data_IF_160653770888
#
_entry.id   IF_160653770888
#
_cell.length_a   1.000
_cell.length_b   1.000
_cell.length_c   1.000
_cell.angle_alpha   90.00
_cell.angle_beta   90.00
_cell.angle_gamma   90.00
#
_symmetry.space_group_name_H-M   'P 1'
#
loop_
_entity.id
_entity.type
_entity.pdbx_description
1 polymer ?
#
# COMPACT_ATOMS: atom_id res chain seq x y z
N UNK A 1 15.35 12.77 -2.09
CA UNK A 1 16.08 12.34 -1.38
C UNK A 1 17.09 13.58 -0.66
N UNK A 2 17.57 14.05 -1.23
CA UNK A 2 18.21 16.19 -0.47
C UNK A 2 17.88 16.39 0.81
N UNK A 3 16.30 15.94 0.69
CA UNK A 3 15.23 16.87 2.28
C UNK A 3 15.74 15.92 3.33
N UNK A 4 16.17 14.65 3.01
CA UNK A 4 17.08 13.81 4.28
C UNK A 4 18.35 13.96 4.70
N UNK A 5 18.98 14.73 3.68
CA UNK A 5 20.47 14.52 3.60
C UNK A 5 20.37 16.07 4.45
N UNK A 6 19.76 16.94 3.97
CA UNK A 6 19.57 18.60 4.77
C UNK A 6 19.08 18.60 6.20
N UNK A 7 18.32 17.74 6.71
CA UNK A 7 18.08 17.21 7.80
C UNK A 7 19.16 16.15 8.80
N UNK A 8 20.10 15.68 7.91
CA UNK A 8 21.01 14.72 8.53
C UNK A 8 20.26 13.59 9.46
N UNK A 9 19.25 13.25 8.67
CA UNK A 9 18.78 12.14 8.83
C UNK A 9 19.23 11.01 9.02
N UNK A 10 20.01 10.65 7.01
CA UNK A 10 21.16 9.82 6.88
C UNK A 10 22.25 10.73 6.13
N UNK A 11 23.22 9.89 6.69
CA UNK A 11 24.59 10.22 5.69
C UNK A 11 24.74 10.11 4.42
N UNK A 12 25.92 11.03 3.50
CA UNK A 12 25.47 10.86 2.32
C UNK A 12 26.18 9.35 2.20
N UNK A 13 26.86 8.37 2.65
CA UNK A 13 27.09 6.77 1.91
C UNK A 13 25.71 5.80 1.94
N UNK A 14 24.57 6.22 3.27
CA UNK A 14 23.49 5.64 3.35
C UNK A 14 22.58 6.25 2.28
N UNK A 15 22.89 7.52 1.81
CA UNK A 15 21.95 7.90 0.86
C UNK A 15 22.20 7.09 -0.01
N UNK A 16 23.41 6.90 -0.78
CA UNK A 16 24.01 6.42 -1.77
C UNK A 16 23.87 4.86 -1.93
N UNK A 17 24.07 3.98 -0.80
CA UNK A 17 23.32 2.59 -0.62
C UNK A 17 22.05 2.44 -0.65
N UNK A 18 21.28 3.42 -0.37
CA UNK A 18 19.40 3.18 -0.24
C UNK A 18 18.90 3.86 -2.09
N UNK A 19 20.01 4.65 -2.75
CA UNK A 19 19.64 4.54 -4.28
C UNK A 19 20.66 3.63 -5.45
N UNK A 20 21.38 2.77 -4.50
CA UNK A 20 21.68 1.90 -5.57
C UNK A 20 20.81 0.62 -5.19
N UNK A 21 20.53 0.21 -3.81
CA UNK A 21 19.46 -0.21 -3.39
C UNK A 21 17.99 -0.64 -4.37
N UNK A 22 17.86 1.23 -4.47
CA UNK A 22 16.31 0.91 -5.11
C UNK A 22 16.60 0.77 -6.77
N UNK A 23 17.75 1.01 -7.11
CA UNK A 23 17.88 1.32 -8.38
C UNK A 23 18.29 -0.70 -8.69
N UNK A 24 18.99 -1.37 -7.82
CA UNK A 24 18.46 -2.77 -7.95
C UNK A 24 17.02 -3.44 -8.01
N UNK A 25 15.99 -2.98 -7.32
CA UNK A 25 14.96 -2.97 -7.26
C UNK A 25 14.21 -3.03 -8.47
N UNK A 26 14.44 -1.75 -9.07
CA UNK A 26 13.45 -0.74 -10.11
C UNK A 26 14.28 -1.84 -11.18
N UNK A 27 15.37 -1.86 -11.60
CA UNK A 27 16.03 -3.41 -12.51
C UNK A 27 15.09 -5.07 -12.50
N UNK A 28 14.72 -5.24 -11.22
CA UNK A 28 14.12 -6.44 -10.81
C UNK A 28 12.88 -5.78 -11.24
N UNK A 29 12.21 -5.38 -11.02
CA UNK A 29 11.16 -4.55 -11.75
C UNK A 29 10.24 -4.54 -12.81
N UNK A 30 11.20 -4.14 -13.26
CA UNK A 30 11.28 -4.38 -14.98
C UNK A 30 11.48 -5.26 -15.46
N UNK A 31 11.79 -6.87 -14.85
CA UNK A 31 12.02 -7.52 -15.74
C UNK A 31 10.96 -8.45 -15.76
N UNK A 32 11.02 -9.52 -17.42
CA UNK A 32 9.87 -10.37 -17.40
C UNK A 32 10.02 -11.48 -17.59
N UNK A 33 9.25 -12.65 -16.71
CA UNK A 33 8.04 -11.87 -16.03
C UNK A 33 8.86 -11.22 -14.85
N UNK A 34 7.03 -10.20 -14.44
CA UNK A 34 7.50 -9.85 -13.15
C UNK A 34 6.83 -11.04 -11.99
N UNK A 35 8.65 -11.46 -10.64
CA UNK A 35 8.03 -11.97 -9.74
C UNK A 35 7.14 -11.32 -8.91
N UNK A 36 6.18 -11.77 -7.98
CA UNK A 36 5.56 -11.24 -7.23
C UNK A 36 6.86 -11.41 -5.79
N UNK A 37 7.11 -12.34 -5.72
CA UNK A 37 8.43 -11.89 -4.73
C UNK A 37 9.22 -11.04 -4.93
N UNK A 38 9.73 -10.57 -5.82
CA UNK A 38 10.72 -8.92 -5.96
C UNK A 38 9.90 -7.66 -5.82
N UNK A 39 8.24 -7.89 -5.84
CA UNK A 39 7.79 -6.51 -5.58
C UNK A 39 7.80 -6.57 -4.12
N UNK A 40 7.12 -7.97 -3.42
CA UNK A 40 6.88 -8.10 -2.23
C UNK A 40 8.01 -7.70 -1.15
N UNK A 41 9.90 -8.57 -1.70
CA UNK A 41 10.95 -7.71 -0.96
C UNK A 41 10.97 -6.42 -1.05
N UNK A 42 10.78 -5.40 -2.68
CA UNK A 42 11.28 -4.08 -2.41
C UNK A 42 9.63 -3.48 -1.28
N UNK A 43 8.71 -3.67 -1.29
CA UNK A 43 7.48 -3.05 -0.66
C UNK A 43 8.19 -3.72 0.75
N UNK A 44 8.75 -4.35 1.52
CA UNK A 44 9.40 -4.59 3.26
C UNK A 44 10.51 -4.03 3.04
N UNK A 45 11.21 -3.69 1.82
CA UNK A 45 12.55 -2.95 2.21
C UNK A 45 12.35 -1.40 2.57
N UNK A 46 11.12 -0.64 1.47
CA UNK A 46 10.68 0.22 1.57
C UNK A 46 9.85 1.01 3.21
N UNK A 47 9.11 0.23 3.57
CA UNK A 47 8.85 0.03 4.74
C UNK A 47 9.42 -0.48 5.91
N UNK A 48 10.96 -1.05 5.75
CA UNK A 48 11.69 -1.11 7.00
C UNK A 48 12.63 0.36 6.67
N UNK A 49 12.86 1.00 5.70
CA UNK A 49 13.71 2.48 5.44
C UNK A 49 12.57 3.14 6.02
N UNK A 50 11.39 3.23 5.83
CA UNK A 50 10.32 4.05 6.90
C UNK A 50 10.03 4.28 7.94
N UNK A 51 10.11 3.05 8.62
CA UNK A 51 10.48 2.93 10.47
C UNK A 51 11.66 3.03 10.96
N UNK A 52 12.89 2.99 10.00
CA UNK A 52 14.10 3.67 10.40
C UNK A 52 13.79 4.95 10.01
N UNK A 53 13.47 5.89 9.40
CA UNK A 53 13.48 7.27 9.37
C UNK A 53 12.55 7.76 10.44
N UNK A 54 11.21 7.52 10.17
CA UNK A 54 10.42 7.92 11.86
C UNK A 54 11.08 7.28 13.00
N UNK A 55 11.80 6.62 13.13
CA UNK A 55 12.77 5.86 14.73
C UNK A 55 13.82 7.16 14.82
N UNK A 56 14.54 7.50 13.45
CA UNK A 56 15.56 8.77 13.24
C UNK A 56 14.78 9.98 13.72
N UNK A 57 14.02 10.29 12.67
CA UNK A 57 13.42 11.54 12.98
C UNK A 57 12.79 11.95 14.86
N UNK A 58 12.06 11.17 15.24
CA UNK A 58 12.25 10.82 16.54
C UNK A 58 13.10 11.19 17.41
N UNK A 59 14.18 10.69 17.16
CA UNK A 59 15.12 10.73 18.31
C UNK A 59 15.84 11.87 18.18
N UNK A 60 16.02 12.73 16.92
CA UNK A 60 16.34 14.48 16.26
C UNK A 60 15.17 15.16 17.32
N UNK A 61 14.27 14.54 17.59
CA UNK A 61 13.60 16.00 18.12
C UNK A 61 12.56 16.60 16.70
N UNK A 62 12.02 16.17 15.67
CA UNK A 62 12.34 16.90 14.24
C UNK A 62 10.72 16.41 14.23
N UNK A 63 10.24 17.88 14.81
CA UNK A 63 8.40 17.37 14.63
C UNK A 63 7.74 18.25 13.11
N UNK A 64 8.32 18.76 12.36
CA UNK A 64 7.75 19.25 11.23
C UNK A 64 7.85 18.55 10.05
N UNK A 65 6.47 18.33 9.56
CA UNK A 65 6.06 17.32 8.63
C UNK A 65 6.79 17.87 7.21
N UNK A 66 7.25 17.05 6.68
CA UNK A 66 7.68 17.28 5.24
C UNK A 66 7.42 16.34 4.07
N UNK A 67 8.06 16.83 2.68
CA UNK A 67 7.96 15.98 1.88
C UNK A 67 8.56 14.69 1.55
N UNK A 68 9.77 13.85 2.20
CA UNK A 68 10.01 13.05 2.88
C UNK A 68 9.73 12.40 3.82
N UNK A 69 8.48 12.92 4.65
CA UNK A 69 7.81 12.18 5.54
C UNK A 69 6.63 11.12 4.48
N UNK A 70 6.27 11.78 3.27
CA UNK A 70 5.23 11.07 2.48
C UNK A 70 5.85 10.06 1.00
N UNK A 71 6.69 10.37 1.07
CA UNK A 71 7.48 9.84 -0.05
C UNK A 71 7.88 8.55 -0.09
N UNK A 72 8.19 7.68 1.38
CA UNK A 72 8.13 6.32 1.25
C UNK A 72 7.02 5.58 0.86
N UNK A 73 6.00 5.62 2.00
CA UNK A 73 4.40 5.70 1.99
C UNK A 73 4.23 5.55 0.68
N UNK A 74 4.08 7.08 -0.47
CA UNK A 74 3.59 6.80 -1.83
C UNK A 74 4.28 6.22 -2.98
N UNK A 75 5.74 5.88 -2.60
CA UNK A 75 6.49 4.72 -3.32
C UNK A 75 5.90 3.51 -2.99
N UNK A 76 5.51 2.72 -1.98
CA UNK A 76 4.93 1.75 -1.35
C UNK A 76 3.55 1.61 -2.09
N UNK A 77 2.71 2.34 -2.48
CA UNK A 77 1.48 2.02 -3.13
C UNK A 77 2.06 1.81 -4.47
N UNK A 78 2.78 2.97 -5.18
CA UNK A 78 3.45 2.76 -6.52
C UNK A 78 3.93 1.00 -7.06
N UNK A 79 4.51 0.63 -5.75
CA UNK A 79 4.87 -0.82 -6.19
C UNK A 79 3.75 -1.93 -5.79
N UNK A 80 2.95 -1.13 -5.28
CA UNK A 80 1.44 -2.58 -5.19
C UNK A 80 0.57 -2.19 -6.22
N UNK A 81 0.50 -1.05 -7.05
CA UNK A 81 0.01 -0.86 -8.16
C UNK A 81 0.66 -1.89 -9.15
N UNK A 82 2.06 -1.37 -9.33
CA UNK A 82 2.53 -2.13 -10.21
C UNK A 82 2.26 -3.73 -10.56
N UNK A 83 2.48 -4.22 -9.01
CA UNK A 83 2.64 -5.28 -8.68
C UNK A 83 0.47 -6.05 -9.16
N UNK A 84 -0.06 -5.35 -8.53
CA UNK A 84 -1.35 -5.69 -9.06
C UNK A 84 -2.02 -5.58 -11.08
N UNK A 85 -1.35 -4.85 -10.98
CA UNK A 85 -1.60 -4.53 -12.74
C UNK A 85 -0.90 -5.88 -13.38
N UNK A 86 -0.11 -6.59 -12.79
CA UNK A 86 0.18 -7.99 -13.45
C UNK A 86 -0.22 -8.61 -12.74
N UNK A 87 -0.48 -8.80 -11.81
CA UNK A 87 -0.98 -9.62 -11.25
C UNK A 87 -2.21 -10.06 -10.60
N UNK A 88 -3.74 -9.35 -11.18
CA UNK A 88 -4.67 -8.68 -10.82
C UNK A 88 -5.62 -9.79 -10.13
N UNK A 89 -5.46 -11.35 -10.60
CA UNK A 89 -6.39 -12.22 -10.22
C UNK A 89 -5.95 -12.62 -8.87
N UNK A 90 -4.62 -12.47 -8.30
CA UNK A 90 -4.40 -12.47 -6.90
C UNK A 90 -4.98 -12.01 -5.88
N UNK A 91 -6.13 -12.47 -5.51
CA UNK A 91 -7.00 -11.84 -3.69
C UNK A 91 -5.92 -12.07 -2.87
N UNK A 92 -4.62 -12.72 -2.81
CA UNK A 92 -3.61 -12.41 -1.67
C UNK A 92 -3.16 -10.89 -1.55
N UNK A 93 -3.13 -10.69 -2.79
CA UNK A 93 -2.07 -9.34 -2.99
C UNK A 93 -3.18 -8.23 -2.56
N UNK A 94 -4.12 -8.49 -3.15
CA UNK A 94 -5.50 -7.56 -2.86
C UNK A 94 -5.68 -7.21 -1.54
N UNK A 95 -5.82 -8.23 -0.60
CA UNK A 95 -5.83 -7.94 0.76
C UNK A 95 -4.76 -7.43 1.31
N UNK A 96 -3.45 -7.68 1.18
CA UNK A 96 -2.01 -7.50 1.59
C UNK A 96 -2.19 -5.81 1.54
N UNK A 97 -2.71 -5.51 0.22
CA UNK A 97 -2.66 -4.06 -0.13
C UNK A 97 -3.32 -3.24 0.28
N UNK A 98 -4.93 -3.67 1.12
CA UNK A 98 -6.05 -3.25 1.77
C UNK A 98 -5.22 -3.27 3.11
N UNK A 99 -4.48 -4.26 3.98
CA UNK A 99 -4.03 -4.19 5.44
C UNK A 99 -3.04 -3.37 5.10
N UNK A 100 -2.25 -2.70 4.38
CA UNK A 100 -1.48 -1.95 4.31
C UNK A 100 -1.85 -0.25 4.30
N UNK A 101 -2.87 -0.43 4.04
CA UNK A 101 -3.89 0.91 3.74
C UNK A 101 -4.43 1.25 4.88
N UNK A 102 -4.50 0.24 5.52
CA UNK A 102 -5.13 0.57 7.10
C UNK A 102 -4.74 0.55 7.78
N UNK A 103 -3.37 -0.01 7.75
CA UNK A 103 -1.95 0.06 9.06
C UNK A 103 -1.60 1.70 8.83
N UNK A 104 -1.44 2.12 7.81
CA UNK A 104 -0.86 3.77 7.54
C UNK A 104 -1.81 4.65 7.72
N UNK A 105 -3.70 4.26 7.39
CA UNK A 105 -4.73 5.43 7.93
C UNK A 105 -5.01 6.24 6.45
N UNK A 106 -4.39 5.87 5.23
CA UNK A 106 -4.75 6.22 3.86
C UNK A 106 -6.00 5.88 3.23
N UNK A 107 -7.00 6.06 4.23
CA UNK A 107 -9.03 5.74 4.07
C UNK A 107 -8.93 6.25 2.87
N UNK A 108 -8.66 7.44 1.71
CA UNK A 108 -9.25 7.62 0.69
C UNK A 108 -8.09 6.83 -0.55
N UNK A 109 -7.37 6.28 -0.24
CA UNK A 109 -6.45 5.47 -0.97
C UNK A 109 -7.20 4.22 -0.90
N UNK A 110 -7.56 3.10 0.46
CA UNK A 110 -8.64 2.37 0.71
C UNK A 110 -9.67 2.59 -0.34
N UNK A 111 -10.37 3.25 0.21
CA UNK A 111 -12.01 3.17 -1.13
C UNK A 111 -11.43 3.25 -2.57
N UNK A 112 -10.69 3.81 -2.91
CA UNK A 112 -10.21 3.14 -4.35
C UNK A 112 -9.40 2.04 -4.06
N UNK A 113 -9.04 1.45 -4.08
CA UNK A 113 -8.04 0.37 -4.17
C UNK A 113 -9.56 -0.75 -3.76
N UNK A 114 -10.42 -1.02 -2.52
CA UNK A 114 -11.46 -1.56 -2.95
C UNK A 114 -12.48 -1.99 -3.86
N UNK A 115 -12.38 -0.45 -4.67
CA UNK A 115 -13.45 -0.22 -5.86
C UNK A 115 -13.19 -0.58 -7.02
N UNK A 116 -11.45 -0.68 -7.09
CA UNK A 116 -10.58 -1.84 -8.08
C UNK A 116 -10.30 -3.22 -7.91
N UNK A 117 -10.46 -3.43 -6.32
CA UNK A 117 -10.67 -4.78 -6.09
C UNK A 117 -11.68 -5.28 -6.38
N UNK A 118 -13.15 -4.92 -6.26
CA UNK A 118 -13.68 -5.46 -6.15
C UNK A 118 -14.68 -5.70 -7.83
N UNK A 119 -14.22 -4.89 -8.28
CA UNK A 119 -14.43 -4.75 -9.87
C UNK A 119 -13.71 -5.89 -10.65
N UNK A 120 -12.50 -5.95 -9.85
CA UNK A 120 -11.14 -7.19 -10.50
C UNK A 120 -11.93 -8.66 -10.00
N UNK A 121 -12.55 -8.75 -8.63
CA UNK A 121 -13.08 -9.86 -8.15
C UNK A 121 -14.42 -9.73 -7.82
N UNK A 122 -15.58 -9.59 -8.42
CA UNK A 122 -16.82 -9.63 -7.92
C UNK A 122 -17.61 -10.47 -6.98
N UNK A 123 -16.69 -12.03 -7.39
CA UNK A 123 -17.33 -12.77 -6.97
C UNK A 123 -16.68 -12.95 -5.44
N UNK A 124 -15.34 -12.57 -4.96
CA UNK A 124 -15.36 -12.67 -3.86
C UNK A 124 -15.64 -11.88 -2.60
N UNK A 125 -16.58 -13.01 -1.79
CA UNK A 125 -17.18 -12.25 -0.46
C UNK A 125 -16.46 -12.09 -0.04
N UNK A 126 -15.15 -12.51 1.00
CA UNK A 126 -14.29 -11.64 1.70
C UNK A 126 -13.98 -10.26 0.96
N UNK A 127 -13.65 -9.83 0.09
CA UNK A 127 -13.61 -8.76 0.19
C UNK A 127 -14.65 -7.38 0.22
N UNK A 128 -15.80 -7.93 -0.13
CA UNK A 128 -17.12 -7.49 -0.04
C UNK A 128 -17.15 -7.58 1.37
N UNK A 129 -17.23 -7.62 2.58
CA UNK A 129 -17.43 -7.81 3.68
C UNK A 129 -15.83 -7.05 4.07
N UNK A 130 -15.24 -7.16 3.82
CA UNK A 130 -13.95 -6.14 4.34
C UNK A 130 -14.10 -4.92 4.13
N UNK A 131 -14.86 -4.66 2.66
CA UNK A 131 -14.86 -3.34 1.69
C UNK A 131 -16.31 -2.35 2.63
N UNK A 132 -17.31 -3.07 3.11
CA UNK A 132 -18.27 -2.75 3.90
C UNK A 132 -18.16 -2.64 5.19
N UNK A 133 -17.06 -3.06 5.87
CA UNK A 133 -16.55 -3.27 7.49
C UNK A 133 -16.11 -1.91 7.44
N UNK A 134 -15.13 -1.93 6.65
CA UNK A 134 -14.20 -0.48 5.77
C UNK A 134 -15.08 1.01 6.40
N UNK A 135 -16.01 0.92 5.16
CA UNK A 135 -17.16 2.08 5.00
C UNK A 135 -17.77 2.14 6.05
N UNK A 136 -17.95 1.21 7.00
CA UNK A 136 -18.83 1.06 8.39
C UNK A 136 -17.95 1.85 9.53
N UNK A 137 -16.84 1.07 9.61
CA UNK A 137 -15.94 1.60 10.71
C UNK A 137 -15.11 2.86 10.38
N UNK A 138 -14.64 3.20 9.06
CA UNK A 138 -13.47 4.62 9.29
C UNK A 138 -14.31 5.21 8.75
N UNK A 139 -15.29 5.14 8.00
CA UNK A 139 -16.22 6.45 6.84
C UNK A 139 -17.51 6.70 7.86
N UNK A 140 -17.97 5.57 8.89
CA UNK A 140 -18.93 5.87 9.49
C UNK A 140 -20.15 5.96 8.92
N UNK A 141 -20.07 5.59 7.45
CA UNK A 141 -21.43 5.50 6.66
C UNK A 141 -22.01 4.68 6.72
N UNK A 142 -22.85 4.03 7.20
CA UNK A 142 -23.87 2.66 7.63
C UNK A 142 -24.65 2.63 5.78
N UNK A 143 -25.06 3.72 5.45
CA UNK A 143 -25.90 3.24 4.45
C UNK A 143 -24.60 3.00 2.88
N UNK A 144 -23.41 3.70 3.09
CA UNK A 144 -22.97 3.13 1.69
C UNK A 144 -22.11 1.12 2.14
N UNK A 145 -22.01 1.23 3.45
CA UNK A 145 -21.72 -0.35 3.75
C UNK A 145 -22.67 -1.17 3.77
N UNK A 146 -24.45 -0.99 3.33
CA UNK A 146 -25.75 -1.74 3.47
C UNK A 146 -25.72 -1.86 1.74
N UNK A 147 -25.37 -0.13 1.11
CA UNK A 147 -25.25 -0.60 -0.58
C UNK A 147 -24.32 -1.81 -0.84
N UNK A 148 -23.17 -1.48 -0.33
CA UNK A 148 -22.06 -2.69 -0.53
C UNK A 148 -22.97 -4.38 -0.50
N UNK A 149 -23.23 -4.40 1.19
CA UNK A 149 -23.68 -5.88 0.89
C UNK A 149 -24.93 -5.99 0.19
N UNK A 150 -25.39 -5.63 0.18
CA UNK A 150 -26.32 -5.26 -1.19
C UNK A 150 -26.27 -5.79 -2.60
N UNK A 151 -25.57 -4.91 -3.06
CA UNK A 151 -24.68 -5.38 -4.25
C UNK A 151 -23.86 -6.82 -3.89
N UNK A 152 -23.55 -7.17 -3.17
CA UNK A 152 -22.68 -8.26 -2.77
C UNK A 152 -23.35 -9.40 -2.95
N UNK A 153 -24.23 -9.47 -2.28
CA UNK A 153 -25.72 -10.42 -2.11
C UNK A 153 -26.48 -11.01 -3.42
N UNK A 154 -26.85 -9.41 -4.75
CA UNK A 154 -26.75 -9.54 -5.78
C UNK A 154 -26.14 -10.49 -6.90
N UNK A 155 -25.09 -10.06 -6.13
CA UNK A 155 -24.18 -11.03 -7.15
C UNK A 155 -23.50 -12.34 -6.93
N UNK A 156 -23.16 -12.12 -5.62
CA UNK A 156 -23.18 -13.82 -4.86
C UNK A 156 -24.02 -14.76 -4.41
N UNK A 157 -24.70 -14.81 -5.02
CA UNK A 157 -26.60 -15.19 -4.63
C UNK A 157 -26.48 -17.03 -4.39
N UNK A 158 -25.55 -17.29 -4.97
CA UNK A 158 -25.52 -19.10 -5.51
C UNK A 158 -23.88 -19.27 -4.57
N UNK A 159 -23.39 -18.61 -3.99
CA UNK A 159 -22.05 -18.97 -2.94
C UNK A 159 -23.15 -20.23 -2.17
N UNK A 160 -23.36 -21.40 -2.32
CA UNK A 160 -24.00 -22.34 -1.18
C UNK A 160 -22.48 -23.59 -1.00
#
# INVERSE_FOLDING_TARGET
LEDLQEKKLFSADEIHQIVEKRRDFEYMMRRVPLRKIDGLRYIEYELNLEALRKKRKARMGLKKITISDTAGIKRVHAVFDRLLYKHRGDVDLWLQYVEFCKTEGSGRVLSHVFTRALQSHPRSAALWIEAASFEFSFNLSVDAARVLMQRALRINRHER
#
